data_IF_836302767575
#
_entry.id   IF_836302767575
#
_cell.length_a   1.000
_cell.length_b   1.000
_cell.length_c   1.000
_cell.angle_alpha   90.00
_cell.angle_beta   90.00
_cell.angle_gamma   90.00
#
_symmetry.space_group_name_H-M   'P 1'
#
loop_
_entity.id
_entity.type
_entity.pdbx_description
1 polymer ?
#
# COMPACT_ATOMS: atom_id res chain seq x y z
N UNK A 1 -33.83 3.82 15.90
CA UNK A 1 -33.13 3.16 15.99
C UNK A 1 -32.62 3.21 16.12
N UNK A 2 -32.40 3.50 15.70
CA UNK A 2 -31.92 2.80 16.75
C UNK A 2 -31.59 2.99 16.58
N UNK A 3 -31.52 3.35 15.95
CA UNK A 3 -31.30 2.73 15.56
C UNK A 3 -31.38 2.41 15.73
N UNK A 4 -31.35 2.61 15.37
CA UNK A 4 -30.78 2.39 15.26
C UNK A 4 -30.56 2.11 15.07
N UNK A 5 -30.51 2.44 14.92
CA UNK A 5 -30.31 2.38 14.65
C UNK A 5 -29.80 2.55 14.14
N UNK A 6 -29.99 2.61 14.01
CA UNK A 6 -29.83 2.59 14.06
C UNK A 6 -29.01 2.41 13.81
N UNK A 7 -28.53 2.92 13.75
CA UNK A 7 -28.36 2.48 14.46
C UNK A 7 -28.21 2.24 13.90
N UNK A 8 -27.97 2.82 13.00
CA UNK A 8 -28.06 2.02 13.07
C UNK A 8 -27.75 1.74 12.42
N UNK A 9 -27.50 2.52 11.96
CA UNK A 9 -27.57 2.41 11.93
C UNK A 9 -26.71 2.88 11.56
N UNK A 10 -26.62 3.28 11.47
CA UNK A 10 -26.46 3.74 11.22
C UNK A 10 -25.89 3.30 11.40
N UNK A 11 -26.04 3.96 10.91
CA UNK A 11 -25.54 3.08 10.68
C UNK A 11 -25.27 3.02 10.24
N UNK A 12 -25.66 3.33 9.97
CA UNK A 12 -25.49 2.71 8.98
C UNK A 12 -25.15 2.95 8.48
N UNK A 13 -25.61 3.65 8.05
CA UNK A 13 -25.44 3.66 7.03
C UNK A 13 -25.01 3.34 6.68
N UNK A 14 -25.09 3.90 6.33
CA UNK A 14 -24.68 3.79 5.79
C UNK A 14 -24.32 3.85 5.39
N UNK A 15 -24.07 3.94 5.25
CA UNK A 15 -23.53 2.93 3.85
C UNK A 15 -23.30 3.81 3.69
N UNK A 16 -23.85 3.60 3.43
CA UNK A 16 -23.62 4.01 2.94
C UNK A 16 -22.71 3.94 2.85
N UNK A 17 -22.60 4.24 2.34
CA UNK A 17 -21.13 5.15 2.53
C UNK A 17 -20.41 4.42 1.13
N UNK A 18 -20.09 5.11 0.35
CA UNK A 18 -19.18 4.24 -1.06
C UNK A 18 -18.22 3.80 0.05
N UNK A 19 -16.66 3.49 -0.65
CA UNK A 19 -15.93 3.08 0.23
C UNK A 19 -15.33 3.62 0.38
N UNK A 20 -14.30 3.12 1.38
CA UNK A 20 -13.28 3.92 2.14
C UNK A 20 -12.29 4.60 1.27
N UNK A 21 -12.38 5.88 1.44
CA UNK A 21 -10.81 6.63 0.36
C UNK A 21 -9.86 6.80 1.12
N UNK A 22 -8.31 6.20 0.36
CA UNK A 22 -7.46 6.96 1.00
C UNK A 22 -6.16 7.69 0.00
N UNK A 23 -5.30 7.78 0.61
CA UNK A 23 -4.68 9.19 0.03
C UNK A 23 -4.23 8.12 -0.99
N UNK A 24 -3.88 8.57 -2.12
CA UNK A 24 -3.16 7.74 -3.57
C UNK A 24 -3.80 6.87 -3.89
N UNK A 25 -3.15 5.84 -4.26
CA UNK A 25 -4.34 4.68 -5.41
C UNK A 25 -4.40 3.34 -3.91
N UNK A 26 -5.28 2.71 -4.28
CA UNK A 26 -5.50 1.65 -3.36
C UNK A 26 -6.82 0.30 -3.90
N UNK A 27 -6.54 -1.07 -3.47
CA UNK A 27 -6.99 -2.02 -3.96
C UNK A 27 -7.21 -3.23 -2.98
N UNK A 28 -7.50 -4.07 -3.68
CA UNK A 28 -8.41 -5.24 -2.35
C UNK A 28 -8.22 -6.31 -3.32
N UNK A 29 -7.71 -7.46 -2.82
CA UNK A 29 -7.43 -8.56 -3.65
C UNK A 29 -7.53 -9.67 -2.87
N UNK A 30 -7.55 -10.75 -2.85
CA UNK A 30 -8.14 -12.07 -2.13
C UNK A 30 -8.25 -11.75 -0.55
N UNK A 31 -8.62 -10.14 -0.31
CA UNK A 31 -8.78 -10.03 0.79
C UNK A 31 -7.86 -9.13 1.44
N UNK A 32 -6.63 -9.14 0.88
CA UNK A 32 -5.37 -7.97 1.29
C UNK A 32 -5.79 -6.47 0.54
N UNK A 33 -5.88 -5.95 1.89
CA UNK A 33 -5.68 -3.97 1.26
C UNK A 33 -4.38 -3.47 1.08
N UNK A 34 -3.90 -2.89 -0.25
CA UNK A 34 -3.12 -2.44 -0.90
C UNK A 34 -2.92 -0.96 -0.55
N UNK A 35 -2.07 0.06 -0.14
CA UNK A 35 -2.62 1.32 -0.23
C UNK A 35 -0.98 1.56 -1.08
N UNK A 36 -1.19 2.45 -2.02
CA UNK A 36 0.16 3.34 -2.86
C UNK A 36 -0.07 4.08 -2.36
N UNK A 37 1.27 5.07 -2.67
CA UNK A 37 1.41 6.62 -2.12
C UNK A 37 2.29 7.06 -3.53
N UNK A 38 2.17 7.82 -4.29
CA UNK A 38 2.43 8.32 -5.58
C UNK A 38 3.38 9.55 -5.30
N UNK A 39 3.06 10.14 -3.90
CA UNK A 39 4.05 11.67 -3.86
C UNK A 39 4.59 11.75 -2.76
N UNK A 40 5.37 12.46 -1.75
CA UNK A 40 6.35 12.81 -0.59
C UNK A 40 5.17 12.97 0.18
N UNK A 41 3.81 13.45 -0.19
CA UNK A 41 2.45 14.39 0.51
C UNK A 41 1.68 12.88 0.65
N UNK A 42 1.77 12.23 -0.01
CA UNK A 42 0.67 10.99 0.00
C UNK A 42 1.32 9.76 1.04
N UNK A 43 2.31 9.16 0.75
CA UNK A 43 3.46 8.62 1.64
C UNK A 43 3.43 9.22 2.81
N UNK A 44 3.49 10.03 3.37
CA UNK A 44 3.41 11.27 4.84
C UNK A 44 2.27 10.67 5.10
N UNK A 45 1.51 11.03 4.70
CA UNK A 45 -0.24 11.11 4.90
C UNK A 45 -0.96 9.55 5.49
N UNK A 46 -0.36 8.67 4.29
CA UNK A 46 -0.59 7.18 4.61
C UNK A 46 0.55 6.55 5.95
N UNK A 47 1.77 6.99 5.81
CA UNK A 47 2.47 6.64 7.19
C UNK A 47 1.86 7.45 8.30
N UNK A 48 1.20 8.08 8.33
CA UNK A 48 0.79 8.97 9.86
C UNK A 48 -0.60 8.87 9.73
N UNK A 49 -1.37 7.90 9.07
CA UNK A 49 -2.87 7.82 9.63
C UNK A 49 -3.47 6.71 9.07
N UNK A 50 -2.58 5.80 8.32
CA UNK A 50 -3.26 4.93 7.30
C UNK A 50 -2.72 3.62 7.77
N UNK A 51 -1.06 3.75 8.02
CA UNK A 51 -0.52 2.52 8.25
C UNK A 51 0.33 2.24 9.85
N UNK A 52 -0.03 0.75 10.15
CA UNK A 52 0.40 0.40 11.91
C UNK A 52 1.37 -0.12 11.69
N UNK A 53 1.81 -0.25 12.36
CA UNK A 53 3.21 -0.96 13.18
C UNK A 53 3.83 -2.44 12.25
N UNK A 54 2.82 -3.48 12.00
CA UNK A 54 2.48 -4.59 11.49
C UNK A 54 2.42 -4.78 9.45
N UNK A 55 2.01 -3.20 9.53
CA UNK A 55 1.66 -3.86 7.90
C UNK A 55 3.18 -3.66 7.02
N UNK A 56 3.15 -4.09 5.94
CA UNK A 56 4.57 -4.39 5.37
C UNK A 56 4.20 -3.19 4.76
N UNK A 57 5.57 -2.37 4.42
CA UNK A 57 6.35 -1.53 3.08
C UNK A 57 7.03 -1.90 2.35
N UNK A 58 6.62 -1.45 1.04
CA UNK A 58 7.53 -2.07 -0.25
C UNK A 58 7.91 -0.61 -0.85
N UNK A 59 9.19 -0.57 -1.39
CA UNK A 59 9.77 0.46 -1.98
C UNK A 59 10.79 0.25 -3.13
N UNK A 60 11.09 0.60 -4.14
CA UNK A 60 12.29 0.17 -5.37
C UNK A 60 13.49 0.23 -4.86
N UNK A 61 14.28 -0.44 -5.00
CA UNK A 61 15.59 -0.69 -4.13
C UNK A 61 16.73 0.22 -4.77
N UNK A 62 16.91 0.84 -6.31
CA UNK A 62 17.67 1.87 -6.08
C UNK A 62 16.75 3.21 -7.42
N UNK A 63 15.54 3.09 -7.17
CA UNK A 63 14.56 4.23 -7.77
C UNK A 63 13.88 4.77 -6.99
N UNK A 64 13.97 6.21 -7.22
CA UNK A 64 12.64 6.76 -6.51
C UNK A 64 11.49 6.08 -7.06
N UNK A 65 10.18 6.44 -6.36
CA UNK A 65 8.65 5.05 -6.67
C UNK A 65 7.89 5.85 -5.67
N UNK A 66 6.90 5.12 -5.54
CA UNK A 66 5.92 4.87 -5.15
C UNK A 66 6.30 3.59 -3.93
N UNK A 67 5.70 4.51 -2.22
CA UNK A 67 5.75 3.26 -1.45
C UNK A 67 4.15 2.48 -1.48
N UNK A 68 4.36 1.53 -1.53
CA UNK A 68 3.25 0.37 -1.43
C UNK A 68 3.44 -0.30 -0.27
N UNK A 69 2.01 -0.35 0.88
CA UNK A 69 2.15 -0.91 1.92
C UNK A 69 0.64 -1.74 1.77
N UNK A 70 0.82 -3.50 2.56
CA UNK A 70 0.22 -4.19 2.30
C UNK A 70 -0.54 -4.02 4.27
N UNK A 71 -2.03 -4.17 4.34
CA UNK A 71 -2.54 -3.97 5.70
C UNK A 71 -2.33 -5.61 6.49
N UNK A 72 -2.03 -5.11 7.42
CA UNK A 72 -1.66 -6.47 8.24
C UNK A 72 -2.88 -7.28 8.30
N UNK A 73 -3.28 -8.27 8.41
CA UNK A 73 -4.34 -9.24 9.16
C UNK A 73 -4.13 -9.69 10.55
N UNK A 74 -4.64 -10.02 11.38
CA UNK A 74 -4.15 -10.77 13.24
C UNK A 74 -4.17 -12.43 12.54
N UNK A 75 -3.29 -12.57 13.02
CA UNK A 75 -2.63 -14.37 12.63
C UNK A 75 -2.32 -14.93 12.08
N UNK A 76 -2.42 -13.90 10.61
CA UNK A 76 -1.84 -14.46 9.20
C UNK A 76 -0.48 -14.00 8.34
N UNK A 77 -0.09 -14.28 8.08
CA UNK A 77 0.96 -13.63 7.20
C UNK A 77 0.81 -13.86 5.91
N UNK A 78 1.25 -12.94 5.25
CA UNK A 78 0.79 -11.97 3.55
C UNK A 78 1.54 -13.37 2.95
N UNK A 79 0.79 -13.57 2.20
CA UNK A 79 1.41 -14.55 1.17
C UNK A 79 2.16 -14.51 0.15
N UNK A 80 2.94 -15.38 -0.51
CA UNK A 80 4.21 -14.91 -1.50
C UNK A 80 3.46 -14.47 -2.80
N UNK A 81 2.34 -14.98 -2.97
CA UNK A 81 1.90 -13.96 -4.37
C UNK A 81 1.11 -12.47 -4.13
N UNK A 82 0.86 -11.97 -2.68
CA UNK A 82 0.25 -10.99 -2.37
C UNK A 82 1.42 -10.27 -1.81
N UNK A 83 2.65 -10.51 -2.27
CA UNK A 83 3.78 -9.73 -1.89
C UNK A 83 4.73 -9.50 -3.28
N UNK A 84 4.32 -10.42 -3.87
CA UNK A 84 4.77 -10.41 -4.89
C UNK A 84 4.22 -9.24 -6.32
N UNK A 85 2.99 -9.10 -5.66
CA UNK A 85 1.85 -8.10 -6.51
C UNK A 85 1.78 -6.73 -5.81
N UNK A 86 2.53 -6.42 -4.28
CA UNK A 86 2.80 -5.60 -4.11
C UNK A 86 4.27 -4.79 -4.81
N UNK A 87 5.02 -6.20 -5.03
CA UNK A 87 6.68 -5.54 -5.35
C UNK A 87 6.22 -5.19 -6.89
N UNK A 88 5.60 -5.81 -7.51
CA UNK A 88 5.23 -5.46 -8.97
C UNK A 88 4.93 -3.85 -8.62
N UNK A 89 3.86 -3.73 -7.78
CA UNK A 89 3.54 -2.37 -7.98
C UNK A 89 4.30 -1.37 -7.71
N UNK A 90 5.15 -1.72 -6.64
CA UNK A 90 6.18 -0.99 -5.93
C UNK A 90 7.20 -0.46 -7.33
N UNK A 91 7.58 -1.61 -8.44
CA UNK A 91 8.60 -1.42 -9.36
C UNK A 91 7.50 -0.64 -10.44
N UNK A 92 6.30 -1.00 -10.58
CA UNK A 92 5.85 -0.59 -11.79
C UNK A 92 5.37 0.85 -11.83
N UNK A 93 5.17 1.57 -10.24
CA UNK A 93 4.82 3.12 -9.76
C UNK A 93 6.66 3.47 -9.32
N UNK A 94 7.66 2.97 -10.64
CA UNK A 94 8.75 3.43 -9.76
C UNK A 94 9.51 3.92 -11.14
N UNK A 95 10.72 4.28 -11.29
CA UNK A 95 11.46 5.30 -12.09
C UNK A 95 12.36 3.81 -12.88
N UNK A 96 12.09 2.90 -12.19
CA UNK A 96 12.45 1.02 -12.92
C UNK A 96 11.91 0.64 -13.22
N UNK A 97 10.45 0.92 -13.64
CA UNK A 97 9.68 0.08 -14.72
C UNK A 97 10.01 -0.27 -15.77
N UNK A 98 10.59 0.70 -16.95
CA UNK A 98 11.31 0.19 -18.03
C UNK A 98 11.65 -0.75 -18.36
N UNK A 99 12.56 -1.09 -17.18
CA UNK A 99 14.09 -2.11 -16.42
C UNK A 99 12.96 -4.19 -16.74
N UNK A 100 11.79 -3.51 -16.85
CA UNK A 100 11.04 -5.00 -16.64
C UNK A 100 10.80 -5.88 -15.39
N UNK A 101 11.90 -5.80 -14.67
CA UNK A 101 12.90 -6.11 -13.13
C UNK A 101 12.89 -5.88 -12.44
N UNK A 102 13.53 -5.76 -11.00
CA UNK A 102 14.00 -5.05 -10.00
C UNK A 102 13.90 -5.73 -8.74
N UNK A 103 14.46 -5.02 -7.87
CA UNK A 103 14.91 -5.59 -6.65
C UNK A 103 14.01 -4.13 -5.97
N UNK A 104 13.12 -4.83 -4.77
CA UNK A 104 12.68 -4.10 -4.01
C UNK A 104 13.01 -4.52 -2.53
N UNK A 105 12.76 -3.05 -1.37
CA UNK A 105 13.54 -3.27 -0.03
C UNK A 105 11.95 -3.77 0.77
N UNK A 106 11.62 -4.88 1.58
CA UNK A 106 10.65 -4.64 2.52
C UNK A 106 10.75 -4.92 3.50
N UNK A 107 9.89 -4.49 4.50
CA UNK A 107 9.96 -4.35 5.94
C UNK A 107 8.53 -4.02 7.01
N UNK A 108 8.44 -4.39 7.45
CA UNK A 108 7.08 -4.03 8.60
C UNK A 108 7.25 -2.40 8.91
N UNK A 109 6.38 -2.05 8.95
CA UNK A 109 6.33 -0.43 9.22
C UNK A 109 7.36 0.11 10.36
N UNK A 110 6.94 -0.67 11.36
CA UNK A 110 7.56 -0.18 12.35
C UNK A 110 9.17 -0.34 12.62
N UNK A 111 9.93 -1.13 11.69
CA UNK A 111 10.95 -0.76 11.34
C UNK A 111 11.60 0.12 10.53
N UNK A 112 10.52 1.09 10.23
CA UNK A 112 10.91 2.37 9.47
C UNK A 112 11.29 3.23 10.24
N UNK A 113 12.12 4.14 9.84
CA UNK A 113 12.95 5.38 10.56
C UNK A 113 12.27 7.09 9.69
N UNK A 114 12.03 7.78 10.42
CA UNK A 114 12.06 8.86 9.78
C UNK A 114 13.08 9.62 10.21
N UNK A 115 13.80 10.08 8.76
CA UNK A 115 14.54 11.43 9.02
C UNK A 115 14.95 12.26 9.69
N UNK A 116 15.85 12.52 10.75
CA UNK A 116 15.54 13.83 11.34
C UNK A 116 15.47 15.00 10.23
N UNK A 117 14.50 16.07 10.47
CA UNK A 117 15.22 17.08 9.53
C UNK A 117 15.08 16.58 7.67
N UNK A 118 14.33 15.68 7.59
CA UNK A 118 14.39 14.99 6.61
C UNK A 118 13.32 15.62 5.72
N UNK A 119 13.22 15.25 4.40
CA UNK A 119 11.76 15.66 3.64
C UNK A 119 10.34 15.11 4.08
N UNK A 120 9.45 15.45 3.91
CA UNK A 120 8.29 14.85 3.99
C UNK A 120 8.11 13.33 3.67
N UNK A 121 7.59 12.56 4.22
CA UNK A 121 7.20 10.93 3.71
C UNK A 121 8.86 10.05 3.68
N UNK A 122 9.64 10.72 4.09
CA UNK A 122 11.29 9.97 3.62
C UNK A 122 11.55 9.71 4.76
N UNK A 123 11.82 7.59 4.69
CA UNK A 123 11.81 6.80 5.44
C UNK A 123 12.69 6.24 5.12
N UNK A 124 13.55 5.48 6.13
CA UNK A 124 15.23 5.03 6.28
C UNK A 124 14.37 3.22 6.86
N UNK A 125 14.69 2.39 5.99
CA UNK A 125 13.98 1.06 6.49
C UNK A 125 15.17 0.70 7.41
N UNK A 126 14.87 -0.43 8.53
CA UNK A 126 15.85 -1.34 9.16
C UNK A 126 15.27 -2.47 8.81
N UNK A 127 15.79 -3.37 9.11
CA UNK A 127 15.84 -4.70 8.96
C UNK A 127 14.59 -5.42 7.19
N UNK A 128 15.44 -4.35 6.84
CA UNK A 128 14.87 -4.86 5.35
C UNK A 128 14.77 -6.32 5.07
N UNK A 129 14.09 -6.70 3.87
CA UNK A 129 14.84 -7.92 3.25
C UNK A 129 14.39 -7.32 1.18
N UNK A 130 15.39 -7.89 0.75
CA UNK A 130 15.09 -7.91 -0.60
C UNK A 130 14.22 -8.90 -0.88
N UNK A 131 13.17 -8.58 -2.43
CA UNK A 131 12.19 -9.11 -3.24
C UNK A 131 12.70 -8.77 -3.97
N UNK A 132 13.24 -9.48 -5.71
CA UNK A 132 13.36 -9.75 -6.33
C UNK A 132 11.99 -10.14 -7.47
N UNK A 133 11.89 -8.93 -8.14
CA UNK A 133 10.45 -9.17 -9.32
C UNK A 133 10.59 -8.95 -10.48
N UNK A 134 9.74 -9.55 -10.90
CA UNK A 134 9.97 -9.46 -12.77
C UNK A 134 8.31 -8.93 -13.04
N UNK A 135 8.68 -8.06 -14.02
CA UNK A 135 6.93 -7.56 -13.96
C UNK A 135 6.62 -8.37 -15.16
N UNK A 136 5.23 -8.94 -14.19
CA UNK A 136 3.81 -10.01 -15.71
C UNK A 136 2.91 -9.09 -15.91
N UNK A 137 3.10 -8.48 -17.49
CA UNK A 137 1.65 -8.12 -17.80
C UNK A 137 0.08 -8.52 -17.43
N UNK A 138 0.36 -10.08 -17.23
CA UNK A 138 -0.85 -10.44 -16.75
C UNK A 138 -1.25 -10.14 -15.73
N UNK A 139 -0.29 -10.47 -14.25
CA UNK A 139 -0.02 -9.87 -12.65
C UNK A 139 -0.66 -8.52 -12.76
N UNK A 140 -0.10 -7.12 -13.85
CA UNK A 140 -0.25 -5.75 -13.44
C UNK A 140 -1.45 -5.61 -13.82
N UNK A 141 -2.03 -5.89 -15.21
CA UNK A 141 -3.88 -5.64 -15.93
C UNK A 141 -4.48 -5.82 -14.72
N UNK A 142 -4.29 -7.06 -13.86
CA UNK A 142 -5.29 -7.32 -13.03
C UNK A 142 -4.87 -6.72 -11.91
N UNK A 143 -4.14 -6.35 -11.32
CA UNK A 143 -3.73 -5.56 -10.24
C UNK A 143 -4.80 -4.06 -10.48
N UNK A 144 -3.79 -3.98 -11.86
CA UNK A 144 -4.51 -2.40 -12.38
C UNK A 144 -6.16 -2.37 -12.32
N UNK A 145 -6.81 -3.18 -12.91
CA UNK A 145 -8.00 -3.19 -13.17
C UNK A 145 -8.40 -3.05 -11.36
N UNK A 146 -8.15 -3.82 -10.52
CA UNK A 146 -9.12 -3.55 -9.17
C UNK A 146 -8.39 -2.19 -8.31
N UNK A 147 -7.95 -1.26 -9.05
CA UNK A 147 -7.49 -0.15 -8.24
C UNK A 147 -8.75 0.71 -8.52
N UNK A 148 -9.05 1.09 -7.33
CA UNK A 148 -10.41 1.98 -6.79
C UNK A 148 -9.55 3.40 -7.29
N UNK A 149 -9.98 4.20 -7.60
CA UNK A 149 -9.65 5.77 -8.17
C UNK A 149 -10.23 7.16 -7.28
N UNK A 150 -9.58 8.04 -6.91
CA UNK A 150 -10.27 9.13 -6.25
C UNK A 150 -10.97 9.67 -7.61
N UNK A 151 -12.08 9.58 -7.32
CA UNK A 151 -12.93 10.26 -8.19
C UNK A 151 -13.85 9.69 -9.50
N UNK A 152 -13.46 8.32 -9.31
CA UNK A 152 -14.47 6.98 -10.12
C UNK A 152 -15.41 6.90 -9.71
#
# INVERSE_FOLDING_TARGET
PYAIRAFLAKRRTAPSQGPKRFPGLSLERDGWLFLIGRSAVENDELLRRHVRGNDLWFHARDYSGSYVFVKAKANKSVPLEIMLDAGSLALYYSKGRSSGAGDLYYTQAKYLRRAKNGPKGLVIPTQEKNLRVKLDEGRLKELRRLIGRDGD
#
